data_IF_037902010679
#
_entry.id   IF_037902010679
#
_cell.length_a   1.000
_cell.length_b   1.000
_cell.length_c   1.000
_cell.angle_alpha   90.00
_cell.angle_beta   90.00
_cell.angle_gamma   90.00
#
_symmetry.space_group_name_H-M   'P 1'
#
loop_
_entity.id
_entity.type
_entity.pdbx_description
1 polymer ?
#
# COMPACT_ATOMS: atom_id res chain seq x y z
N UNK A 1 21.61 -7.74 24.12
CA UNK A 1 21.50 -6.88 23.40
C UNK A 1 22.17 -6.51 21.79
N UNK A 2 23.11 -7.57 21.71
CA UNK A 2 23.46 -7.11 20.31
C UNK A 2 23.16 -8.02 19.53
N UNK A 3 22.09 -9.38 20.07
CA UNK A 3 21.75 -10.35 18.62
C UNK A 3 20.71 -9.43 18.77
N UNK A 4 19.96 -8.83 19.29
CA UNK A 4 18.48 -8.03 18.98
C UNK A 4 19.14 -6.70 18.09
N UNK A 5 19.67 -6.18 18.30
CA UNK A 5 20.52 -5.10 17.32
C UNK A 5 20.94 -5.89 15.53
N UNK A 6 21.56 -6.74 15.93
CA UNK A 6 21.64 -7.59 14.39
C UNK A 6 20.58 -8.16 13.92
N UNK A 7 19.69 -8.54 14.88
CA UNK A 7 18.08 -9.13 13.65
C UNK A 7 17.21 -7.76 13.13
N UNK A 8 17.59 -6.69 14.34
CA UNK A 8 16.47 -5.90 13.71
C UNK A 8 17.32 -4.72 12.26
N UNK A 9 18.13 -5.06 12.24
CA UNK A 9 19.11 -4.55 10.98
C UNK A 9 18.83 -5.76 9.55
N UNK A 10 19.25 -6.81 9.87
CA UNK A 10 18.70 -8.09 9.09
C UNK A 10 17.24 -7.68 8.26
N UNK A 11 16.04 -7.61 9.18
CA UNK A 11 15.00 -7.33 8.89
C UNK A 11 14.74 -6.19 8.30
N UNK A 12 15.68 -4.84 8.46
CA UNK A 12 15.76 -4.02 7.43
C UNK A 12 15.87 -4.22 6.23
N UNK A 13 17.20 -5.32 6.25
CA UNK A 13 17.63 -5.16 4.64
C UNK A 13 16.75 -5.78 3.87
N UNK A 14 15.91 -7.03 4.47
CA UNK A 14 14.97 -7.99 3.64
C UNK A 14 13.58 -7.03 3.01
N UNK A 15 13.50 -5.55 4.05
CA UNK A 15 12.31 -5.30 3.63
C UNK A 15 12.95 -4.41 2.50
N UNK A 16 13.55 -3.63 2.67
CA UNK A 16 14.67 -2.90 1.56
C UNK A 16 14.68 -3.40 0.17
N UNK A 17 15.06 -4.67 0.12
CA UNK A 17 15.31 -5.81 -1.05
C UNK A 17 13.14 -6.02 -1.38
N UNK A 18 12.98 -6.30 -0.51
CA UNK A 18 11.33 -6.52 -1.14
C UNK A 18 10.87 -5.27 -1.46
N UNK A 19 10.51 -4.19 -1.19
CA UNK A 19 10.95 -2.55 -2.01
C UNK A 19 11.43 -2.60 -3.02
N UNK A 20 12.73 -3.04 -3.26
CA UNK A 20 13.29 -3.28 -4.49
C UNK A 20 13.07 -3.95 -5.70
N UNK A 21 12.49 -4.82 -5.44
CA UNK A 21 12.00 -6.08 -6.04
C UNK A 21 10.63 -5.66 -6.70
N UNK A 22 9.94 -5.27 -5.96
CA UNK A 22 8.49 -4.54 -6.18
C UNK A 22 8.39 -3.40 -7.05
N UNK A 23 9.01 -2.44 -6.25
CA UNK A 23 9.19 -1.06 -7.62
C UNK A 23 9.94 -1.65 -8.99
N UNK A 24 11.03 -2.60 -9.09
CA UNK A 24 11.67 -2.90 -10.34
C UNK A 24 10.76 -3.33 -11.37
N UNK A 25 9.94 -4.02 -10.50
CA UNK A 25 8.31 -4.97 -11.22
C UNK A 25 7.87 -3.84 -12.25
N UNK A 26 7.07 -3.06 -11.04
CA UNK A 26 6.72 -1.87 -11.77
C UNK A 26 7.37 -0.87 -12.92
N UNK A 27 8.27 -0.85 -12.28
CA UNK A 27 9.14 0.64 -13.19
C UNK A 27 9.57 -0.23 -14.72
N UNK A 28 9.59 -1.72 -14.76
CA UNK A 28 10.23 -1.97 -16.07
C UNK A 28 8.76 -2.17 -17.26
N UNK A 29 7.19 -2.59 -16.26
CA UNK A 29 6.69 -2.67 -17.08
C UNK A 29 5.73 -0.67 -17.39
N UNK A 30 6.21 0.22 -16.73
CA UNK A 30 6.26 1.43 -16.97
C UNK A 30 6.18 1.78 -18.37
N UNK A 31 5.16 3.24 -18.77
CA UNK A 31 5.69 3.42 -19.84
C UNK A 31 6.59 5.05 -19.44
N UNK A 32 7.26 5.33 -18.11
CA UNK A 32 7.94 6.64 -18.67
C UNK A 32 9.18 6.46 -17.52
N UNK A 33 10.33 6.55 -18.26
CA UNK A 33 11.87 6.33 -17.81
C UNK A 33 11.91 6.83 -16.70
N UNK A 34 12.97 6.16 -16.03
CA UNK A 34 13.32 6.61 -14.55
C UNK A 34 13.55 8.16 -14.37
N UNK A 35 13.75 8.85 -15.01
CA UNK A 35 14.47 10.52 -15.37
C UNK A 35 12.61 10.97 -14.99
N UNK A 36 11.62 10.17 -15.80
CA UNK A 36 10.53 11.16 -15.78
C UNK A 36 9.86 10.55 -14.40
N UNK A 37 10.06 9.06 -14.03
CA UNK A 37 9.53 9.39 -12.49
C UNK A 37 9.64 9.97 -11.67
N UNK A 38 11.26 10.21 -11.75
CA UNK A 38 11.79 11.02 -10.60
C UNK A 38 11.36 12.26 -10.82
N UNK A 39 10.99 13.14 -11.52
CA UNK A 39 10.21 14.36 -11.68
C UNK A 39 8.68 14.57 -11.48
N UNK A 40 7.98 13.11 -11.80
CA UNK A 40 6.79 13.07 -11.89
C UNK A 40 6.50 12.72 -9.83
N UNK A 41 7.24 12.48 -9.64
CA UNK A 41 7.40 12.17 -7.61
C UNK A 41 7.99 13.55 -7.15
N UNK A 42 8.35 13.91 -7.73
CA UNK A 42 9.40 15.05 -7.33
C UNK A 42 10.82 15.16 -6.54
N UNK A 43 11.50 14.24 -7.07
CA UNK A 43 12.84 13.51 -6.85
C UNK A 43 13.77 14.58 -7.42
N UNK A 44 15.05 14.98 -7.15
CA UNK A 44 15.49 15.91 -7.75
C UNK A 44 16.48 15.40 -8.66
N UNK A 45 16.28 14.46 -9.17
CA UNK A 45 17.12 13.03 -9.85
C UNK A 45 16.22 12.23 -9.90
N UNK A 46 17.13 11.26 -11.08
CA UNK A 46 17.27 9.86 -11.34
C UNK A 46 17.95 8.49 -10.03
N UNK A 47 18.92 9.33 -10.04
CA UNK A 47 20.23 9.18 -9.15
C UNK A 47 19.30 8.68 -7.63
N UNK A 48 18.59 9.16 -7.26
CA UNK A 48 17.51 8.98 -5.72
C UNK A 48 16.82 7.47 -5.92
N UNK A 49 16.03 7.44 -7.12
CA UNK A 49 15.51 6.13 -7.45
C UNK A 49 16.50 4.93 -7.84
N UNK A 50 17.70 5.38 -8.50
CA UNK A 50 18.28 3.61 -8.89
C UNK A 50 18.88 3.54 -7.31
N UNK A 51 19.32 4.52 -6.01
CA UNK A 51 19.63 4.44 -4.69
C UNK A 51 18.73 3.67 -4.13
N UNK A 52 17.24 3.87 -4.60
CA UNK A 52 16.09 2.93 -3.91
C UNK A 52 16.46 1.78 -4.39
N UNK A 53 16.48 1.47 -5.77
CA UNK A 53 16.28 -0.08 -6.56
C UNK A 53 17.58 -0.84 -6.31
N UNK A 54 18.68 -0.23 -5.84
CA UNK A 54 19.74 -1.31 -5.38
C UNK A 54 19.88 -1.07 -3.92
N UNK A 55 18.83 -0.84 -2.93
CA UNK A 55 18.79 -1.29 -1.65
C UNK A 55 19.52 -0.39 -0.89
N UNK A 56 20.33 0.86 -1.53
CA UNK A 56 21.17 1.56 -0.76
C UNK A 56 20.37 2.20 0.25
N UNK A 57 19.29 3.11 -0.51
CA UNK A 57 18.30 3.99 -0.05
C UNK A 57 16.95 3.48 0.43
N UNK A 58 16.53 4.51 1.46
CA UNK A 58 14.98 3.90 1.62
C UNK A 58 14.10 4.58 0.93
N UNK A 59 12.54 4.71 0.33
CA UNK A 59 12.06 5.73 -0.02
C UNK A 59 11.53 6.45 0.88
N UNK A 60 11.43 7.65 0.78
CA UNK A 60 11.10 8.83 1.72
C UNK A 60 9.41 8.61 2.09
N UNK A 61 9.01 8.85 2.93
CA UNK A 61 7.98 8.43 3.43
C UNK A 61 6.52 9.26 2.49
N UNK A 62 6.82 10.55 2.08
CA UNK A 62 6.21 11.65 1.65
C UNK A 62 6.45 11.09 0.28
N UNK A 63 7.24 10.22 -0.69
CA UNK A 63 7.59 10.18 -1.79
C UNK A 63 7.06 8.56 -1.76
N UNK A 64 6.49 7.80 -1.06
CA UNK A 64 5.78 6.16 -1.21
C UNK A 64 4.40 6.32 -2.11
N UNK A 65 3.62 7.63 -2.00
CA UNK A 65 2.47 7.84 -2.42
C UNK A 65 2.51 8.03 -4.05
N UNK A 66 3.28 8.87 -4.23
CA UNK A 66 3.49 9.87 -5.46
C UNK A 66 4.29 8.62 -6.34
N UNK A 67 5.16 7.83 -5.90
CA UNK A 67 5.59 6.33 -6.36
C UNK A 67 5.07 5.83 -6.56
N UNK A 68 4.25 5.10 -5.80
CA UNK A 68 3.27 3.93 -6.38
C UNK A 68 2.13 4.69 -7.66
N UNK A 69 1.91 5.95 -7.13
CA UNK A 69 0.91 6.30 -8.24
C UNK A 69 1.50 6.78 -9.67
N UNK A 70 2.93 6.49 -9.91
CA UNK A 70 3.74 7.12 -11.11
C UNK A 70 3.81 5.70 -11.85
N UNK A 71 3.98 4.93 -11.34
CA UNK A 71 4.50 3.23 -11.42
C UNK A 71 3.21 2.00 -11.81
N UNK A 72 2.05 2.71 -11.03
CA UNK A 72 1.04 2.04 -11.06
C UNK A 72 0.84 0.75 -9.96
N UNK A 73 1.46 1.17 -9.13
CA UNK A 73 1.65 -0.09 -8.04
C UNK A 73 0.71 -0.16 -6.93
N UNK A 74 0.50 -0.99 -6.38
CA UNK A 74 -0.75 -0.65 -5.11
C UNK A 74 -0.20 0.30 -4.30
N UNK A 75 -0.80 1.30 -3.59
CA UNK A 75 0.24 2.21 -2.84
C UNK A 75 -0.01 1.74 -1.66
N UNK A 76 -1.18 1.17 -0.81
CA UNK A 76 -0.95 0.58 0.05
C UNK A 76 -0.22 -0.21 0.64
N UNK A 77 0.44 -1.26 -0.18
CA UNK A 77 0.78 -2.31 -0.16
C UNK A 77 2.83 -1.51 0.15
N UNK A 78 2.93 -0.96 -0.86
CA UNK A 78 4.29 -0.36 -0.99
C UNK A 78 4.18 1.08 0.35
N UNK A 79 3.20 1.61 1.14
CA UNK A 79 3.34 2.66 1.90
C UNK A 79 3.49 1.72 3.34
N UNK A 80 2.93 0.41 3.09
CA UNK A 80 3.14 -0.37 4.49
C UNK A 80 5.08 -1.07 4.56
N UNK A 81 5.54 -1.04 3.58
CA UNK A 81 6.85 -2.15 2.94
C UNK A 81 7.69 -0.92 3.77
N UNK A 82 7.48 0.64 3.10
CA UNK A 82 8.31 1.57 3.58
C UNK A 82 8.29 2.41 4.92
N UNK A 83 6.96 2.02 5.11
CA UNK A 83 6.82 2.10 7.07
C UNK A 83 7.88 1.12 7.98
N UNK A 84 7.31 -0.30 7.52
CA UNK A 84 8.22 -1.14 7.99
C UNK A 84 9.92 -0.93 7.31
N UNK A 85 10.20 -0.60 6.65
CA UNK A 85 11.62 0.31 6.65
C UNK A 85 12.14 0.82 7.23
N UNK A 86 11.50 1.95 7.56
CA UNK A 86 11.66 2.78 8.57
C UNK A 86 11.57 2.81 9.94
N UNK A 87 10.46 2.22 10.32
CA UNK A 87 9.85 2.03 11.54
C UNK A 87 10.03 0.60 12.61
N UNK A 88 10.58 -0.54 11.47
CA UNK A 88 10.66 -1.74 11.75
C UNK A 88 9.56 -2.64 11.60
N UNK A 89 9.28 -3.91 11.12
CA UNK A 89 8.24 -4.89 11.08
C UNK A 89 6.86 -4.93 12.33
N UNK A 90 8.23 -5.02 13.38
CA UNK A 90 6.80 -5.07 14.55
C UNK A 90 6.15 -4.20 15.24
N UNK A 91 6.68 -2.96 14.99
CA UNK A 91 5.60 -1.82 15.40
C UNK A 91 4.96 -1.55 14.24
N UNK A 92 5.08 -1.53 12.93
CA UNK A 92 3.88 -1.65 11.79
C UNK A 92 2.86 -2.10 12.11
N UNK A 93 3.39 -3.99 12.25
CA UNK A 93 2.15 -4.86 12.64
C UNK A 93 1.77 -4.56 14.12
N UNK A 94 1.91 -3.96 15.07
CA UNK A 94 1.57 -3.68 16.06
C UNK A 94 0.63 -2.38 15.65
N UNK A 95 0.60 -1.43 14.76
CA UNK A 95 -0.54 -0.21 14.25
C UNK A 95 -1.63 -0.76 13.63
N UNK A 96 -0.84 -1.88 12.53
CA UNK A 96 -1.92 -2.37 11.76
C UNK A 96 -2.75 -3.07 12.84
N UNK A 97 -2.31 -4.15 13.83
CA UNK A 97 -3.60 -4.74 14.58
C UNK A 97 -4.05 -3.81 15.16
N UNK A 98 -3.80 -2.77 15.95
CA UNK A 98 -4.75 -1.90 16.75
C UNK A 98 -5.59 -0.70 15.65
N UNK A 99 -5.19 -0.77 14.56
CA UNK A 99 -6.00 -0.26 13.84
C UNK A 99 -7.21 -1.03 12.90
N UNK A 100 -7.01 -2.53 13.02
CA UNK A 100 -7.43 -3.12 12.20
C UNK A 100 -8.10 -4.46 13.08
N UNK A 101 -8.51 -4.44 14.13
CA UNK A 101 -9.21 -4.87 14.97
C UNK A 101 -10.49 -4.90 14.73
N UNK A 102 -11.06 -3.79 13.90
CA UNK A 102 -12.27 -3.65 13.95
C UNK A 102 -12.57 -3.51 11.85
N UNK A 103 -11.37 -3.76 11.01
CA UNK A 103 -11.25 -3.73 9.95
C UNK A 103 -12.44 -4.96 9.34
N UNK A 104 -13.38 -4.72 8.17
CA UNK A 104 -14.05 -4.95 7.56
C UNK A 104 -13.14 -7.07 7.02
N UNK A 105 -13.89 -8.15 7.65
CA UNK A 105 -13.63 -9.27 6.30
C UNK A 105 -13.61 -9.28 5.38
N UNK A 106 -12.25 -10.32 4.92
CA UNK A 106 -12.37 -10.14 3.14
C UNK A 106 -13.94 -10.16 2.28
N UNK A 107 -15.03 -10.70 3.39
CA UNK A 107 -16.08 -10.98 2.51
C UNK A 107 -16.66 -9.11 2.56
N UNK A 108 -16.72 -8.63 3.47
CA UNK A 108 -17.37 -7.55 3.44
C UNK A 108 -16.20 -6.70 2.68
N UNK A 109 -14.89 -6.37 2.52
CA UNK A 109 -14.40 -5.69 1.37
C UNK A 109 -14.58 -6.47 0.19
N UNK A 110 -15.40 -7.48 -0.30
CA UNK A 110 -15.56 -7.57 -1.64
C UNK A 110 -16.77 -6.51 -1.62
N UNK A 111 -17.85 -6.50 -0.68
CA UNK A 111 -19.54 -5.61 -0.94
C UNK A 111 -18.88 -4.25 -0.88
N UNK A 112 -17.79 -3.86 -0.14
CA UNK A 112 -17.51 -2.49 -0.39
C UNK A 112 -16.69 -2.28 -1.35
N UNK A 113 -15.97 -2.99 -2.27
CA UNK A 113 -15.02 -3.14 -3.49
C UNK A 113 -16.74 -2.75 -4.58
N UNK A 114 -17.14 -3.57 -4.26
CA UNK A 114 -18.47 -3.78 -5.84
C UNK A 114 -19.19 -2.49 -5.30
N UNK A 115 -19.46 -2.30 -4.44
CA UNK A 115 -20.60 -0.75 -4.00
C UNK A 115 -19.96 0.19 -5.03
N UNK A 116 -18.32 0.49 -4.50
CA UNK A 116 -17.25 1.66 -4.95
C UNK A 116 -17.17 1.39 -6.93
N UNK A 117 -17.26 0.27 -6.73
CA UNK A 117 -16.79 0.02 -8.61
C UNK A 117 -17.91 0.65 -9.12
N UNK A 118 -19.65 0.45 -8.31
CA UNK A 118 -21.09 0.37 -8.89
C UNK A 118 -21.36 1.66 -9.35
N UNK A 119 -21.27 2.78 -7.67
CA UNK A 119 -21.73 3.69 -7.62
C UNK A 119 -20.76 4.69 -7.88
N UNK A 120 -19.20 4.48 -8.05
CA UNK A 120 -17.96 5.54 -7.84
C UNK A 120 -18.30 6.06 -6.60
N UNK A 121 -17.83 7.50 -6.43
CA UNK A 121 -17.62 8.10 -5.57
C UNK A 121 -19.27 8.81 -4.86
N UNK A 122 -20.56 8.15 -5.71
CA UNK A 122 -21.92 8.48 -5.23
C UNK A 122 -22.25 7.56 -4.63
N UNK A 123 -22.09 6.72 -3.52
CA UNK A 123 -22.48 5.50 -2.85
C UNK A 123 -24.00 6.65 -1.96
N UNK A 124 -24.89 5.60 -1.89
CA UNK A 124 -26.03 6.39 -1.24
C UNK A 124 -26.17 5.96 -0.20
N UNK A 125 -26.55 7.25 0.85
CA UNK A 125 -26.93 6.64 2.00
C UNK A 125 -28.11 5.56 2.25
N UNK A 126 -27.73 4.64 3.27
CA UNK A 126 -28.27 3.34 3.53
C UNK A 126 -30.06 3.99 4.01
N UNK A 127 -30.73 4.52 3.55
CA UNK A 127 -31.87 4.77 3.83
C UNK A 127 -32.58 3.91 4.40
N UNK A 128 -33.77 3.93 5.29
CA UNK A 128 -34.69 2.89 5.61
C UNK A 128 -35.35 2.37 5.10
N UNK A 129 -35.60 2.44 3.83
CA UNK A 129 -36.39 2.02 2.65
C UNK A 129 -35.11 1.20 1.52
N UNK A 130 -34.24 1.65 1.79
CA UNK A 130 -32.87 0.88 0.98
C UNK A 130 -32.76 -0.11 2.35
N UNK A 131 -32.40 -0.17 3.33
CA UNK A 131 -32.22 -1.05 4.29
C UNK A 131 -33.20 -2.35 4.69
N UNK A 132 -34.52 -1.78 4.16
CA UNK A 132 -35.35 -2.75 3.82
C UNK A 132 -35.63 -3.59 2.84
N UNK A 133 -35.00 -3.11 1.54
CA UNK A 133 -34.50 -3.83 0.34
C UNK A 133 -33.74 -4.57 0.24
N UNK A 134 -32.99 -3.97 1.34
CA UNK A 134 -31.08 -5.21 1.10
C UNK A 134 -32.01 -6.10 1.80
N UNK A 135 -32.56 -6.07 3.07
CA UNK A 135 -32.85 -7.15 4.36
C UNK A 135 -33.64 -7.94 3.39
N UNK A 136 -34.69 -7.98 2.39
CA UNK A 136 -35.44 -8.60 1.66
C UNK A 136 -34.17 -9.79 0.59
N UNK A 137 -33.45 -8.84 0.18
CA UNK A 137 -32.80 -9.64 -0.90
C UNK A 137 -31.51 -10.92 -0.65
N UNK A 138 -31.33 -10.13 0.30
CA UNK A 138 -30.16 -11.04 1.09
C UNK A 138 -30.84 -12.36 1.99
N UNK A 139 -31.73 -12.11 2.41
CA UNK A 139 -32.93 -13.37 3.31
C UNK A 139 -33.46 -14.26 2.11
N UNK A 140 -33.08 -13.79 0.98
CA UNK A 140 -33.87 -15.06 -0.41
C UNK A 140 -32.44 -16.09 -0.56
N UNK A 141 -32.58 -17.35 0.04
CA UNK A 141 -31.62 -18.38 -0.44
C UNK A 141 -31.24 -17.89 -2.31
N UNK A 142 -30.30 -17.79 -2.24
CA UNK A 142 -29.29 -17.12 -3.32
C UNK A 142 -28.55 -18.72 -3.88
#
# INVERSE_FOLDING_TARGET
MKLIKESALMMNEDTKAEISTLLRAHIDESPYTLNEIAILCGFHGPEMLEGILSGELRVPLDKAMPLAKAIGCDGQTLFALVLKSWFGVELVNTIEEVFTNDAASAVERGWIAFLRDFYGDRIPELTPTLRRRLRLLVSLPG
#
